data_IF_765691367980
#
_entry.id   IF_765691367980
#
_cell.length_a   1.000
_cell.length_b   1.000
_cell.length_c   1.000
_cell.angle_alpha   90.00
_cell.angle_beta   90.00
_cell.angle_gamma   90.00
#
_symmetry.space_group_name_H-M   'P 1'
#
loop_
_entity.id
_entity.type
_entity.pdbx_description
1 polymer ?
#
# COMPACT_ATOMS: atom_id res chain seq x y z
N UNK A 1 3.09 -14.68 -4.35
CA UNK A 1 4.21 -14.15 -5.60
C UNK A 1 3.05 -13.19 -6.45
N UNK A 2 2.70 -12.16 -5.98
CA UNK A 2 2.27 -11.21 -7.06
C UNK A 2 2.93 -10.42 -8.25
N UNK A 3 2.96 -10.74 -9.57
CA UNK A 3 3.61 -10.28 -10.39
C UNK A 3 2.75 -8.69 -10.91
N UNK A 4 3.69 -8.13 -11.30
CA UNK A 4 3.23 -6.19 -11.61
C UNK A 4 1.82 -6.44 -12.57
N UNK A 5 1.42 -7.58 -13.56
CA UNK A 5 0.77 -7.72 -14.99
C UNK A 5 -0.56 -8.25 -14.10
N UNK A 6 -0.60 -8.44 -12.63
CA UNK A 6 -1.60 -8.68 -11.55
C UNK A 6 -2.14 -7.31 -11.23
N UNK A 7 -1.30 -6.13 -11.09
CA UNK A 7 -1.70 -5.11 -10.57
C UNK A 7 -2.05 -4.11 -10.82
N UNK A 8 -3.82 -3.98 -10.03
CA UNK A 8 -4.53 -2.99 -10.93
C UNK A 8 -5.40 -1.59 -10.34
N UNK A 9 -4.30 -0.63 -10.74
CA UNK A 9 -4.86 1.15 -10.58
C UNK A 9 -3.79 0.70 -8.73
N UNK A 10 -2.25 0.21 -9.20
CA UNK A 10 -1.25 -0.02 -7.69
C UNK A 10 -2.20 -1.14 -6.55
N UNK A 11 -3.11 -1.64 -6.87
CA UNK A 11 -4.00 -2.63 -5.94
C UNK A 11 -3.82 -3.96 -6.62
N UNK A 12 -4.05 -5.11 -5.72
CA UNK A 12 -4.16 -6.32 -5.62
C UNK A 12 -4.94 -7.28 -4.48
N UNK A 13 -5.24 -8.33 -4.69
CA UNK A 13 -5.62 -8.81 -3.89
C UNK A 13 -4.97 -10.37 -4.04
N UNK A 14 -4.06 -11.15 -2.90
CA UNK A 14 -3.62 -11.85 -2.19
C UNK A 14 -4.24 -12.86 -1.15
N UNK A 15 -4.68 -14.09 -0.94
CA UNK A 15 -5.28 -14.67 0.25
C UNK A 15 -6.55 -14.10 0.98
N UNK A 16 -7.24 -13.96 -0.22
CA UNK A 16 -8.63 -12.63 0.49
C UNK A 16 -8.34 -11.38 1.29
N UNK A 17 -6.91 -11.20 0.96
CA UNK A 17 -6.38 -9.94 1.02
C UNK A 17 -6.16 -8.56 0.30
N UNK A 18 -7.06 -7.54 0.86
CA UNK A 18 -6.81 -6.34 -0.45
C UNK A 18 -5.45 -5.73 -0.20
N UNK A 19 -4.50 -5.40 -0.92
CA UNK A 19 -2.99 -4.78 -0.62
C UNK A 19 -3.22 -3.44 -1.66
N UNK A 20 -2.14 -2.41 -1.47
CA UNK A 20 -2.21 -1.01 -1.91
C UNK A 20 -0.86 -0.69 -2.02
N UNK A 21 -0.70 -0.26 -3.48
CA UNK A 21 1.15 0.24 -3.26
C UNK A 21 1.59 1.47 -2.83
N UNK A 22 2.61 1.52 -1.86
CA UNK A 22 2.36 3.02 -1.42
C UNK A 22 4.11 3.63 -1.80
N UNK A 23 4.73 4.60 -2.02
CA UNK A 23 5.90 5.04 -2.64
C UNK A 23 6.57 5.81 -1.31
N UNK A 24 7.44 5.08 -0.73
CA UNK A 24 8.28 5.81 0.29
C UNK A 24 10.05 5.67 0.22
N UNK A 25 10.32 7.23 0.07
CA UNK A 25 12.26 6.97 0.07
C UNK A 25 12.44 6.35 -1.25
N UNK A 26 11.86 6.56 -2.36
CA UNK A 26 12.15 5.72 -3.66
C UNK A 26 11.73 4.44 -4.06
N UNK A 27 11.53 3.56 -2.89
CA UNK A 27 10.92 2.33 -2.71
C UNK A 27 9.56 1.99 -2.60
N UNK A 28 9.02 0.81 -3.48
CA UNK A 28 7.85 0.60 -3.58
C UNK A 28 7.26 -0.87 -2.25
N UNK A 29 6.26 -0.45 -1.73
CA UNK A 29 5.79 -1.26 -0.88
C UNK A 29 4.38 -1.75 -0.44
N UNK A 30 3.97 -2.91 -0.86
CA UNK A 30 2.41 -3.63 -0.58
C UNK A 30 1.70 -3.32 0.78
N UNK A 31 1.38 -2.44 1.08
CA UNK A 31 0.70 -2.54 2.46
C UNK A 31 -0.83 -2.69 2.63
N UNK A 32 -1.61 -3.35 3.89
CA UNK A 32 -3.19 -3.98 3.54
C UNK A 32 -3.71 -2.32 3.26
N UNK A 33 -4.94 -2.91 1.95
CA UNK A 33 -5.45 -1.58 1.80
C UNK A 33 -6.75 -1.53 3.33
N UNK A 34 -6.61 -1.31 4.29
CA UNK A 34 -7.23 -0.84 5.12
C UNK A 34 -6.67 -0.76 6.40
N UNK A 35 -7.88 0.56 6.90
CA UNK A 35 -7.08 1.79 7.46
C UNK A 35 -6.94 1.02 9.12
N UNK A 36 -5.82 1.69 9.60
CA UNK A 36 -5.62 0.64 11.20
C UNK A 36 -6.76 1.56 12.19
N UNK A 37 -8.12 2.49 12.27
CA UNK A 37 -8.44 3.06 12.63
C UNK A 37 -9.80 2.19 12.92
N UNK A 38 -10.76 1.94 11.26
CA UNK A 38 -11.96 1.04 10.95
C UNK A 38 -12.16 0.19 9.99
N UNK A 39 -10.79 -0.26 9.16
CA UNK A 39 -9.97 -1.19 8.19
C UNK A 39 -11.13 -0.30 7.08
N UNK A 40 -11.16 0.68 6.48
CA UNK A 40 -11.98 1.78 5.55
C UNK A 40 -9.86 1.37 4.51
N UNK A 41 -10.93 1.49 3.12
CA UNK A 41 -9.69 1.61 1.82
C UNK A 41 -8.86 2.27 1.90
N UNK A 42 -7.73 2.06 1.80
CA UNK A 42 -6.93 3.26 1.92
C UNK A 42 -6.52 3.68 0.86
N UNK A 43 -6.90 2.61 0.27
CA UNK A 43 -6.15 3.05 -1.62
C UNK A 43 -7.07 3.72 -2.30
N UNK A 44 -8.41 4.13 -1.86
CA UNK A 44 -9.77 5.11 -2.44
C UNK A 44 -9.32 6.36 -1.24
N UNK A 45 -8.09 7.14 -0.49
CA UNK A 45 -8.06 7.49 0.34
C UNK A 45 -7.02 8.68 -0.28
N UNK A 46 -6.36 10.00 0.23
CA UNK A 46 -5.44 11.28 -0.81
C UNK A 46 -4.05 10.33 0.15
N UNK A 47 -3.27 10.37 -0.67
CA UNK A 47 -1.82 10.29 -0.66
C UNK A 47 -1.10 11.90 -0.93
N UNK A 48 -0.34 12.14 0.04
CA UNK A 48 0.25 13.80 -0.13
C UNK A 48 1.89 12.64 -0.37
N UNK A 49 2.39 13.12 -1.27
CA UNK A 49 3.85 12.82 -1.41
C UNK A 49 4.86 13.74 -0.22
N UNK A 50 4.86 14.66 -0.59
CA UNK A 50 5.11 15.58 0.32
C UNK A 50 5.56 15.46 1.94
N UNK A 51 4.51 15.11 2.56
CA UNK A 51 4.13 15.03 3.97
C UNK A 51 4.40 13.97 4.30
N UNK A 52 4.68 12.78 3.12
CA UNK A 52 4.35 11.11 3.37
C UNK A 52 3.75 10.60 4.33
N UNK A 53 2.12 11.36 3.93
CA UNK A 53 0.91 10.99 4.33
C UNK A 53 -0.29 10.34 3.79
N UNK A 54 -1.24 9.28 4.13
CA UNK A 54 -2.33 9.24 3.72
C UNK A 54 -3.32 9.56 4.48
N UNK A 55 -4.61 9.97 4.04
CA UNK A 55 -5.89 10.50 4.36
C UNK A 55 -6.92 9.33 3.79
N UNK A 56 -7.64 9.14 4.75
CA UNK A 56 -8.50 7.94 4.87
C UNK A 56 -9.36 8.70 3.97
N UNK A 57 -10.24 7.68 3.41
CA UNK A 57 -10.87 8.26 2.69
C UNK A 57 -12.69 8.75 3.97
N UNK A 58 -12.59 7.54 4.61
CA UNK A 58 -13.19 8.05 5.70
C UNK A 58 -12.97 8.13 6.95
N UNK A 59 -13.88 9.01 7.61
CA UNK A 59 -13.74 9.76 9.00
C UNK A 59 -12.18 10.90 8.85
N UNK A 60 -11.49 10.78 7.86
CA UNK A 60 -10.15 11.70 7.01
C UNK A 60 -8.77 11.59 8.18
N UNK A 61 -9.11 10.59 9.11
CA UNK A 61 -7.87 9.50 9.81
C UNK A 61 -6.55 10.36 8.66
N UNK A 62 -5.80 10.31 9.02
CA UNK A 62 -4.14 11.04 8.30
C UNK A 62 -3.45 9.75 8.85
N UNK A 63 -2.78 9.27 7.81
CA UNK A 63 -1.57 8.29 8.67
C UNK A 63 -0.52 8.83 8.17
N UNK A 64 1.18 8.09 9.07
CA UNK A 64 2.42 8.92 8.23
C UNK A 64 2.40 7.18 7.48
N UNK A 65 3.32 7.41 5.79
CA UNK A 65 2.79 6.32 5.08
C UNK A 65 3.83 5.37 6.04
N UNK A 66 5.36 5.58 6.87
CA UNK A 66 5.92 5.22 7.19
C UNK A 66 5.85 4.17 8.72
N UNK A 67 4.72 4.32 9.02
CA UNK A 67 3.36 3.87 10.43
C UNK A 67 2.89 2.76 9.81
N UNK A 68 2.19 2.84 8.15
CA UNK A 68 1.66 1.54 7.70
C UNK A 68 2.57 0.90 7.55
N UNK A 69 3.66 1.36 6.84
CA UNK A 69 4.78 0.38 6.04
C UNK A 69 4.99 -1.19 7.27
N UNK A 70 4.79 -0.84 8.49
CA UNK A 70 4.84 -2.00 9.51
C UNK A 70 4.31 -3.34 9.13
N UNK A 71 2.87 -3.06 8.48
CA UNK A 71 2.73 -3.87 8.10
C UNK A 71 2.55 -4.11 6.79
N UNK A 72 3.34 -4.29 5.84
CA UNK A 72 4.35 -4.29 4.78
C UNK A 72 4.53 -5.77 4.26
N UNK A 73 4.04 -6.33 3.43
CA UNK A 73 4.11 -7.59 3.04
C UNK A 73 5.93 -7.69 2.15
N UNK A 74 6.32 -8.60 2.54
CA UNK A 74 7.92 -8.78 2.17
C UNK A 74 7.47 -8.64 0.68
N UNK A 75 8.84 -7.96 -0.34
CA UNK A 75 8.31 -7.94 -1.62
C UNK A 75 10.74 -8.55 -2.31
N UNK A 76 10.38 -9.47 -3.11
CA UNK A 76 11.75 -9.18 -3.57
C UNK A 76 11.50 -8.23 -5.40
N UNK A 77 12.73 -8.19 -5.04
CA UNK A 77 13.29 -7.68 -7.18
C UNK A 77 14.05 -8.34 -7.60
N UNK A 78 13.74 -8.84 -8.99
CA UNK A 78 14.05 -9.45 -9.80
C UNK A 78 14.70 -8.66 -10.98
N UNK A 79 15.70 -8.02 -11.19
CA UNK A 79 15.67 -6.82 -12.20
C UNK A 79 14.52 -5.64 -12.46
N UNK A 80 13.83 -5.67 -13.22
CA UNK A 80 13.04 -4.49 -13.08
C UNK A 80 11.29 -5.39 -12.98
N UNK A 81 11.27 -6.49 -12.77
CA UNK A 81 10.28 -7.16 -11.40
C UNK A 81 10.53 -6.95 -10.13
N UNK A 82 9.07 -6.32 -9.32
CA UNK A 82 8.96 -6.52 -7.76
C UNK A 82 7.98 -7.52 -7.37
N UNK A 83 8.23 -9.03 -6.44
CA UNK A 83 7.27 -10.04 -6.60
C UNK A 83 6.82 -9.54 -5.12
N UNK A 84 5.52 -9.52 -4.73
CA UNK A 84 5.27 -8.85 -3.41
C UNK A 84 5.16 -10.34 -2.55
N UNK A 85 5.39 -11.04 -1.36
CA UNK A 85 5.51 -12.69 -1.49
C UNK A 85 4.09 -12.57 -0.96
#
# INVERSE_FOLDING_TARGET
MINKKRIIKDRFCKNDENYFIVKSNNKRFAIPDKCPHRGGPLSLGKVCRESQMIQCPWHDGRFKIVSLLKNSIPAVRVKDQIFYL
#
